data_IF_967058224736
#
_entry.id   IF_967058224736
#
_cell.length_a   1.000
_cell.length_b   1.000
_cell.length_c   1.000
_cell.angle_alpha   90.00
_cell.angle_beta   90.00
_cell.angle_gamma   90.00
#
_symmetry.space_group_name_H-M   'P 1'
#
loop_
_entity.id
_entity.type
_entity.pdbx_description
1 polymer ?
#
# COMPACT_ATOMS: atom_id res chain seq x y z
N UNK A 1 13.77 -23.71 -10.49
CA UNK A 1 13.86 -22.50 -10.05
C UNK A 1 12.94 -21.87 -11.08
N UNK A 2 11.97 -20.42 -11.15
CA UNK A 2 11.57 -20.24 -11.58
C UNK A 2 11.97 -18.79 -12.36
N UNK A 3 13.10 -18.37 -11.87
CA UNK A 3 13.70 -17.10 -12.36
C UNK A 3 14.88 -17.78 -13.65
N UNK A 4 15.36 -19.32 -13.48
CA UNK A 4 16.56 -19.78 -14.13
C UNK A 4 15.49 -20.17 -15.57
N UNK A 5 14.31 -20.24 -14.87
CA UNK A 5 12.73 -20.79 -16.37
C UNK A 5 12.65 -19.63 -17.19
N UNK A 6 12.94 -18.19 -16.74
CA UNK A 6 12.62 -17.33 -17.35
C UNK A 6 14.11 -16.84 -18.05
N UNK A 7 15.30 -17.01 -17.65
CA UNK A 7 16.19 -16.68 -18.49
C UNK A 7 16.19 -17.43 -19.68
N UNK A 8 16.17 -18.92 -19.75
CA UNK A 8 15.89 -19.78 -20.92
C UNK A 8 14.92 -19.55 -21.70
N UNK A 9 13.44 -19.08 -21.07
CA UNK A 9 12.23 -19.04 -21.67
C UNK A 9 12.11 -17.84 -21.49
N UNK A 10 12.00 -16.69 -22.09
CA UNK A 10 11.65 -15.31 -21.63
C UNK A 10 9.86 -15.11 -22.28
N UNK A 11 9.35 -14.64 -21.21
CA UNK A 11 7.96 -14.29 -22.01
C UNK A 11 7.62 -12.59 -21.30
N UNK A 12 6.22 -12.54 -21.81
CA UNK A 12 6.41 -11.21 -21.80
C UNK A 12 5.16 -10.69 -20.45
N UNK A 13 6.12 -10.89 -19.35
CA UNK A 13 5.78 -11.57 -17.61
C UNK A 13 7.03 -10.42 -16.71
N UNK A 14 6.53 -10.12 -15.42
CA UNK A 14 7.78 -9.12 -14.77
C UNK A 14 8.69 -9.90 -15.03
N UNK A 15 9.01 -10.86 -14.37
CA UNK A 15 9.86 -11.74 -14.39
C UNK A 15 11.00 -11.97 -14.91
N UNK A 16 10.15 -12.00 -16.82
CA UNK A 16 11.75 -11.58 -17.73
C UNK A 16 11.96 -10.12 -17.86
N UNK A 17 11.42 -9.32 -17.29
CA UNK A 17 11.39 -8.35 -17.52
C UNK A 17 12.94 -7.65 -16.53
N UNK A 18 12.35 -8.13 -15.57
CA UNK A 18 14.04 -7.66 -14.47
C UNK A 18 14.71 -8.77 -14.30
N UNK A 19 14.98 -9.89 -15.32
CA UNK A 19 15.75 -10.71 -15.60
C UNK A 19 16.63 -10.31 -16.74
N UNK A 20 16.06 -9.83 -17.75
CA UNK A 20 16.26 -8.67 -18.36
C UNK A 20 17.50 -7.50 -18.13
N UNK A 21 16.76 -6.93 -17.34
CA UNK A 21 17.62 -5.68 -16.77
C UNK A 21 18.32 -6.01 -15.91
N UNK A 22 18.89 -7.49 -15.43
CA UNK A 22 19.78 -8.01 -15.07
C UNK A 22 21.14 -7.74 -15.54
N UNK A 23 20.77 -8.77 -17.00
CA UNK A 23 22.07 -8.55 -17.80
C UNK A 23 22.19 -7.84 -18.66
N UNK A 24 21.89 -6.86 -18.56
CA UNK A 24 22.17 -5.61 -19.13
C UNK A 24 23.17 -4.55 -18.28
N UNK A 25 23.75 -5.21 -17.16
CA UNK A 25 24.58 -4.97 -16.58
C UNK A 25 24.89 -3.32 -16.07
N UNK A 26 23.90 -2.98 -15.66
CA UNK A 26 23.62 -2.25 -14.64
C UNK A 26 22.84 -2.29 -12.93
N UNK A 27 22.79 -3.64 -12.25
CA UNK A 27 21.54 -3.56 -11.89
C UNK A 27 20.98 -4.11 -11.07
N UNK A 28 21.25 -5.47 -10.83
CA UNK A 28 20.31 -6.43 -9.64
C UNK A 28 21.74 -7.43 -9.97
N UNK A 29 22.06 -7.63 -8.72
CA UNK A 29 22.87 -9.13 -8.34
C UNK A 29 21.96 -10.05 -8.32
N UNK A 30 21.94 -11.50 -8.45
CA UNK A 30 21.21 -12.46 -8.52
C UNK A 30 20.67 -12.42 -7.48
N UNK A 31 20.84 -12.35 -6.21
CA UNK A 31 20.69 -12.15 -5.05
C UNK A 31 19.23 -10.98 -4.61
N UNK A 32 19.58 -10.00 -5.04
CA UNK A 32 19.11 -8.56 -5.38
C UNK A 32 17.72 -9.02 -6.00
N UNK A 33 18.05 -9.66 -7.24
CA UNK A 33 16.62 -9.98 -8.28
C UNK A 33 15.86 -10.91 -7.43
N UNK A 34 16.41 -11.73 -6.56
CA UNK A 34 15.42 -12.91 -5.79
C UNK A 34 14.58 -12.09 -4.69
N UNK A 35 15.93 -11.20 -4.31
CA UNK A 35 14.57 -10.36 -2.56
C UNK A 35 13.75 -9.28 -3.12
N UNK A 36 14.37 -8.93 -4.75
CA UNK A 36 13.14 -7.91 -4.99
C UNK A 36 11.83 -8.51 -5.68
N UNK A 37 12.06 -9.81 -6.32
CA UNK A 37 10.83 -10.34 -6.61
C UNK A 37 9.62 -11.26 -5.04
N UNK A 38 10.27 -11.42 -3.95
CA UNK A 38 10.35 -12.24 -3.01
C UNK A 38 9.34 -10.49 -2.09
N UNK A 39 9.95 -9.35 -2.36
CA UNK A 39 9.22 -8.12 -1.86
C UNK A 39 8.13 -7.29 -3.09
N UNK A 40 8.54 -7.91 -3.70
CA UNK A 40 6.79 -7.38 -4.90
C UNK A 40 5.57 -8.70 -4.29
N UNK A 41 6.11 -9.71 -4.25
CA UNK A 41 4.90 -10.35 -4.00
C UNK A 41 4.76 -10.41 -2.81
N UNK A 42 5.22 -10.25 -1.80
CA UNK A 42 5.02 -9.95 -0.09
C UNK A 42 3.74 -8.56 -0.03
N UNK A 43 4.60 -7.71 -0.70
CA UNK A 43 4.07 -6.18 -0.54
C UNK A 43 2.54 -5.76 -1.41
N UNK A 44 2.50 -6.55 -2.60
CA UNK A 44 1.27 -6.76 -3.32
C UNK A 44 0.20 -7.56 -3.01
N UNK A 45 0.68 -8.68 -2.16
CA UNK A 45 -0.60 -9.64 -2.22
C UNK A 45 -1.15 -9.08 -1.07
N UNK A 46 -1.01 -8.82 0.43
CA UNK A 46 -1.64 -8.76 1.31
C UNK A 46 -2.31 -7.40 1.96
N UNK A 47 -1.58 -6.87 0.86
CA UNK A 47 -1.97 -5.61 1.37
C UNK A 47 -3.30 -5.15 0.20
N UNK A 48 -2.87 -5.69 -0.90
CA UNK A 48 -4.29 -5.71 -1.99
C UNK A 48 -5.79 -6.63 -1.38
N UNK A 49 -5.28 -7.41 -1.09
CA UNK A 49 -6.46 -8.58 -0.46
C UNK A 49 -6.71 -8.30 0.31
N UNK A 50 -6.39 -7.66 1.22
CA UNK A 50 -6.84 -7.11 2.55
C UNK A 50 -7.99 -5.56 2.41
N UNK A 51 -7.49 -4.83 1.18
CA UNK A 51 -8.10 -4.23 1.04
C UNK A 51 -9.25 -4.70 0.41
N UNK A 52 -9.42 -5.12 -0.46
CA UNK A 52 -10.61 -5.69 -1.16
C UNK A 52 -11.18 -6.50 -0.29
N UNK A 53 -11.23 -7.11 0.89
CA UNK A 53 -11.63 -7.35 1.87
C UNK A 53 -12.67 -6.32 2.00
N UNK A 54 -11.76 -5.29 2.66
CA UNK A 54 -12.16 -4.34 3.54
C UNK A 54 -13.67 -3.92 2.69
N UNK A 55 -13.87 -3.70 1.35
CA UNK A 55 -14.13 -2.93 0.68
C UNK A 55 -15.70 -3.73 0.11
N UNK A 56 -15.31 -5.55 0.04
CA UNK A 56 -16.54 -5.84 0.35
C UNK A 56 -17.40 -5.66 1.65
N UNK A 57 -16.59 -5.84 2.46
CA UNK A 57 -17.58 -5.36 4.03
C UNK A 57 -18.26 -4.20 4.01
N UNK A 58 -17.52 -2.76 3.44
CA UNK A 58 -17.76 -1.76 3.54
C UNK A 58 -19.33 -1.60 2.52
N UNK A 59 -19.36 -2.10 1.38
CA UNK A 59 -20.17 -2.61 0.43
C UNK A 59 -21.45 -3.11 1.22
N UNK A 60 -21.21 -4.52 1.41
CA UNK A 60 -21.89 -4.95 2.16
C UNK A 60 -22.69 -4.53 3.13
N UNK A 61 -22.45 -3.66 3.83
CA UNK A 61 -23.04 -2.81 4.96
C UNK A 61 -23.76 -1.39 4.16
N UNK A 62 -23.87 -1.20 3.21
CA UNK A 62 -24.16 -0.03 2.25
C UNK A 62 -24.95 -0.74 1.10
N UNK A 63 -25.42 -1.06 1.26
CA UNK A 63 -26.13 -1.88 -0.10
C UNK A 63 -26.61 -0.42 -1.10
N UNK A 64 -27.38 0.42 -0.55
CA UNK A 64 -27.40 2.04 -1.36
C UNK A 64 -26.43 2.50 -2.42
N UNK A 65 -25.30 2.46 -1.88
CA UNK A 65 -23.91 2.57 -1.68
C UNK A 65 -23.68 1.72 -3.16
N UNK A 66 -23.45 0.16 -2.92
CA UNK A 66 -23.19 -0.50 -3.47
C UNK A 66 -24.21 -0.70 -5.31
N UNK A 67 -25.43 -0.47 -5.00
CA UNK A 67 -26.15 -0.02 -6.01
C UNK A 67 -25.99 0.92 -6.82
N UNK A 68 -25.88 1.91 -6.11
CA UNK A 68 -25.18 2.97 -7.01
C UNK A 68 -23.71 2.88 -7.67
N UNK A 69 -23.22 2.48 -7.31
CA UNK A 69 -21.58 1.91 -7.96
C UNK A 69 -21.66 0.98 -8.54
N UNK A 70 -23.06 -0.06 -8.69
CA UNK A 70 -23.06 -1.07 -10.15
C UNK A 70 -23.99 -0.28 -10.68
N UNK A 71 -24.59 0.45 -10.71
CA UNK A 71 -25.62 1.67 -11.80
C UNK A 71 -24.45 2.46 -12.52
N UNK A 72 -23.95 3.37 -11.82
CA UNK A 72 -23.02 3.99 -12.50
C UNK A 72 -21.47 4.01 -11.35
N UNK A 73 -20.75 3.29 -12.49
CA UNK A 73 -18.90 3.17 -11.79
C UNK A 73 -18.47 3.98 -11.74
N UNK A 74 -18.46 5.27 -12.53
CA UNK A 74 -17.96 6.39 -12.40
C UNK A 74 -17.64 6.82 -10.85
N UNK A 75 -18.29 6.53 -9.74
CA UNK A 75 -17.74 6.95 -8.22
C UNK A 75 -16.62 6.06 -7.46
N UNK A 76 -15.94 4.82 -8.81
CA UNK A 76 -15.76 3.62 -8.03
C UNK A 76 -14.35 4.31 -7.59
N UNK A 77 -13.09 5.22 -8.59
CA UNK A 77 -12.20 6.12 -7.59
C UNK A 77 -12.06 6.78 -6.64
N UNK A 78 -13.31 7.22 -5.90
CA UNK A 78 -13.56 8.40 -4.86
C UNK A 78 -13.94 7.03 -3.63
N UNK A 79 -14.37 5.98 -4.52
CA UNK A 79 -14.87 5.27 -3.38
C UNK A 79 -13.67 4.18 -2.56
N UNK A 80 -12.76 4.09 -3.43
CA UNK A 80 -11.41 3.53 -3.70
C UNK A 80 -10.50 4.44 -2.77
N UNK A 81 -9.97 5.40 -2.90
CA UNK A 81 -9.86 6.27 -2.22
C UNK A 81 -10.13 6.60 -0.53
N UNK A 82 -11.51 6.50 -0.29
CA UNK A 82 -11.83 6.96 1.04
C UNK A 82 -12.08 5.91 1.84
N UNK A 83 -12.43 4.55 0.79
CA UNK A 83 -11.71 2.80 1.62
C UNK A 83 -10.30 3.03 2.09
N UNK A 84 -9.54 3.69 1.37
CA UNK A 84 -7.89 3.42 1.99
C UNK A 84 -7.67 4.65 2.54
N UNK A 85 -8.50 5.05 3.07
CA UNK A 85 -8.18 6.50 4.00
C UNK A 85 -9.50 5.74 5.17
N UNK A 86 -10.66 5.20 5.44
CA UNK A 86 -11.16 4.80 6.70
C UNK A 86 -11.09 3.27 7.00
N UNK A 87 -10.59 2.52 6.15
CA UNK A 87 -10.02 1.36 6.60
C UNK A 87 -9.51 0.26 6.09
N UNK A 88 -8.49 1.31 5.47
CA UNK A 88 -7.18 0.87 4.56
C UNK A 88 -6.42 -0.44 4.94
N UNK A 89 -5.25 -0.81 4.69
CA UNK A 89 -5.47 -2.38 4.91
C UNK A 89 -3.46 -1.94 5.78
N UNK A 90 -3.26 -1.24 5.70
CA UNK A 90 -2.07 -0.29 6.27
C UNK A 90 -2.29 0.73 7.13
N UNK A 91 -2.34 0.19 8.58
CA UNK A 91 -2.70 1.16 9.58
C UNK A 91 -1.47 1.79 10.06
N UNK A 92 0.21 1.40 9.85
CA UNK A 92 1.11 2.05 10.61
C UNK A 92 2.02 1.54 9.26
N UNK A 93 2.80 2.47 9.17
CA UNK A 93 3.96 2.75 8.36
C UNK A 93 5.53 1.67 8.81
N UNK A 94 6.38 1.30 8.26
CA UNK A 94 7.43 0.42 8.49
C UNK A 94 7.94 1.45 9.49
N UNK A 95 9.07 0.91 10.49
CA UNK A 95 9.84 1.61 11.34
C UNK A 95 10.80 2.63 10.68
N UNK A 96 10.93 3.92 11.21
CA UNK A 96 11.98 4.91 10.74
C UNK A 96 12.76 4.96 12.29
N UNK A 97 13.94 5.26 11.90
CA UNK A 97 14.51 5.60 12.71
C UNK A 97 15.41 7.12 13.04
N UNK A 98 15.48 7.91 14.20
CA UNK A 98 15.92 9.34 13.80
C UNK A 98 17.27 9.35 13.39
N UNK A 99 17.59 10.20 12.06
CA UNK A 99 18.85 10.33 11.58
C UNK A 99 19.75 10.83 12.13
N UNK A 100 18.96 12.45 13.48
CA UNK A 100 19.42 13.32 14.19
C UNK A 100 18.50 13.56 15.48
N UNK A 101 19.23 14.27 16.31
CA UNK A 101 17.89 14.41 17.35
C UNK A 101 16.78 16.10 16.83
N UNK A 102 15.58 15.06 16.90
CA UNK A 102 14.33 15.92 15.90
C UNK A 102 13.71 16.33 17.48
N UNK A 103 13.19 17.95 17.42
CA UNK A 103 12.95 18.60 18.12
C UNK A 103 11.05 18.82 17.64
N UNK A 104 9.99 18.09 17.90
CA UNK A 104 8.57 17.84 17.49
C UNK A 104 7.56 18.23 18.23
N UNK A 105 6.75 19.19 18.50
CA UNK A 105 5.81 19.30 19.10
C UNK A 105 6.23 19.06 20.62
N UNK A 106 7.35 20.03 20.75
CA UNK A 106 7.69 20.16 22.57
C UNK A 106 8.32 19.06 23.08
N UNK A 107 8.28 17.67 22.03
CA UNK A 107 9.15 16.36 22.43
C UNK A 107 10.23 16.63 21.56
N UNK A 108 11.49 15.65 22.39
CA UNK A 108 12.70 15.44 21.63
C UNK A 108 12.88 13.73 21.17
N UNK A 109 12.88 13.73 19.98
CA UNK A 109 13.23 12.33 19.36
C UNK A 109 14.82 11.97 19.46
N UNK A 110 15.37 11.46 20.19
CA UNK A 110 16.83 11.49 20.34
C UNK A 110 16.95 10.63 18.87
N UNK A 111 18.20 10.77 18.76
CA UNK A 111 19.45 9.95 17.36
C UNK A 111 18.93 9.08 17.81
N UNK A 112 18.62 7.85 16.50
CA UNK A 112 18.71 6.11 16.56
C UNK A 112 17.16 5.90 17.63
N UNK A 113 16.08 6.65 17.93
CA UNK A 113 15.39 6.11 18.70
C UNK A 113 14.12 5.59 17.23
N UNK A 114 13.38 4.62 17.15
CA UNK A 114 12.20 4.22 16.88
C UNK A 114 11.02 5.37 16.49
N UNK A 115 10.87 5.41 15.36
CA UNK A 115 9.45 6.39 14.80
C UNK A 115 8.74 5.75 13.82
N UNK A 116 7.52 5.50 14.28
CA UNK A 116 6.13 4.41 13.65
C UNK A 116 4.93 5.94 13.46
N UNK A 117 4.41 5.68 11.87
CA UNK A 117 3.88 6.68 11.97
C UNK A 117 2.90 6.25 11.84
N UNK A 118 2.06 6.25 11.96
CA UNK A 118 0.40 5.72 12.54
C UNK A 118 -0.55 6.24 11.74
N UNK A 119 -0.80 5.77 10.31
CA UNK A 119 -1.31 6.62 9.46
C UNK A 119 -2.16 6.11 9.29
N UNK A 120 -3.45 5.14 10.26
CA UNK A 120 -4.99 5.28 10.86
C UNK A 120 -5.37 6.22 11.27
N UNK A 121 -4.49 6.72 12.10
CA UNK A 121 -4.61 7.95 13.39
C UNK A 121 -4.76 9.15 12.07
N UNK A 122 -4.08 9.38 11.28
CA UNK A 122 -4.05 10.49 10.60
C UNK A 122 -5.33 10.39 9.60
N UNK A 123 -5.41 9.67 9.22
CA UNK A 123 -6.52 9.49 8.34
C UNK A 123 -7.31 9.45 8.87
N UNK A 124 -7.57 9.94 10.28
CA UNK A 124 -9.45 10.20 10.93
C UNK A 124 -8.74 11.37 11.72
N UNK A 125 -7.41 12.13 11.41
CA UNK A 125 -7.72 13.62 12.02
C UNK A 125 -8.57 14.19 12.06
N UNK A 126 -9.58 14.80 12.54
CA UNK A 126 -10.71 15.72 13.01
C UNK A 126 -10.04 17.31 12.15
N UNK A 127 -9.03 17.51 12.21
CA UNK A 127 -8.31 18.80 11.82
C UNK A 127 -8.01 18.77 10.24
N UNK A 128 -8.00 17.73 9.54
CA UNK A 128 -7.78 17.33 8.31
C UNK A 128 -8.92 16.58 7.39
N UNK A 129 -9.88 16.08 8.12
CA UNK A 129 -11.20 15.98 7.48
C UNK A 129 -12.11 15.92 8.38
N UNK A 130 -13.44 16.60 7.39
CA UNK A 130 -14.81 16.64 8.58
C UNK A 130 -15.09 15.16 9.02
N UNK A 131 -16.08 15.22 9.94
CA UNK A 131 -16.63 13.76 10.52
C UNK A 131 -15.66 12.21 9.88
N UNK A 132 -14.44 12.57 10.08
CA UNK A 132 -13.40 11.24 10.04
C UNK A 132 -13.60 9.60 10.33
N UNK A 133 -15.08 9.58 10.98
CA UNK A 133 -15.10 7.88 12.01
C UNK A 133 -16.40 7.97 10.82
N UNK A 134 -16.69 8.56 9.78
CA UNK A 134 -18.21 8.18 8.90
C UNK A 134 -17.55 8.25 7.31
N UNK A 135 -18.16 6.69 6.69
CA UNK A 135 -17.79 6.53 5.55
C UNK A 135 -18.35 6.83 5.00
N UNK A 136 -17.88 8.50 3.54
CA UNK A 136 -18.15 9.01 2.83
C UNK A 136 -17.29 8.68 1.09
N UNK A 137 -17.69 8.02 0.68
CA UNK A 137 -17.63 7.74 -0.77
C UNK A 137 -17.77 9.12 -1.84
N UNK A 138 -18.73 10.52 -1.27
CA UNK A 138 -18.45 11.58 -2.19
C UNK A 138 -17.27 12.36 -1.90
N UNK A 139 -16.48 11.82 -0.71
CA UNK A 139 -15.34 13.27 -0.33
C UNK A 139 -14.35 13.01 -1.48
#
# INVERSE_FOLDING_TARGET
DYIERRRSEPRDDLISALVAAEQEGDRLSPEELSSTLVLLIVAGHETTVNLIANGVLQLSRRPELRDALAADPSGLPAMVEELVRYDGSVERALNRWAAEDVAWDGHLIRRGEPVILILGSANRDPAAFDDPDTFDATR
#
